data_IF_190256487935
#
_entry.id   IF_190256487935
#
_cell.length_a   1.000
_cell.length_b   1.000
_cell.length_c   1.000
_cell.angle_alpha   90.00
_cell.angle_beta   90.00
_cell.angle_gamma   90.00
#
_symmetry.space_group_name_H-M   'P 1'
#
loop_
_entity.id
_entity.type
_entity.pdbx_description
1 polymer ?
#
# COMPACT_ATOMS: atom_id res chain seq x y z
N UNK A 1 -31.12 13.61 17.32
CA UNK A 1 -29.53 14.19 17.24
C UNK A 1 -29.47 14.34 15.39
N UNK A 2 -29.29 15.70 15.64
CA UNK A 2 -29.51 16.69 14.25
C UNK A 2 -27.81 16.68 13.85
N UNK A 3 -28.34 15.77 12.57
CA UNK A 3 -27.23 15.43 11.86
C UNK A 3 -27.20 16.16 10.57
N UNK A 4 -27.24 17.60 10.39
CA UNK A 4 -27.30 18.46 9.19
C UNK A 4 -25.46 18.89 9.57
N UNK A 5 -24.96 18.29 8.36
CA UNK A 5 -23.70 19.00 8.04
C UNK A 5 -23.76 20.76 8.10
N UNK A 6 -22.29 21.30 8.88
CA UNK A 6 -22.59 22.80 8.62
C UNK A 6 -22.45 23.17 7.16
N UNK A 7 -22.81 24.03 6.47
CA UNK A 7 -22.85 24.86 5.16
C UNK A 7 -21.82 25.08 4.84
N UNK A 8 -21.14 24.82 3.74
CA UNK A 8 -20.16 24.91 3.29
C UNK A 8 -19.67 26.49 2.82
N UNK A 9 -18.79 27.24 3.79
CA UNK A 9 -18.41 28.49 4.00
C UNK A 9 -17.43 28.40 1.85
N UNK A 10 -18.12 28.76 1.23
CA UNK A 10 -17.53 29.55 0.19
C UNK A 10 -16.54 31.13 0.07
N UNK A 11 -15.53 30.27 0.38
CA UNK A 11 -13.98 31.61 0.24
C UNK A 11 -14.67 32.58 -0.55
N UNK A 12 -14.89 33.62 0.07
CA UNK A 12 -14.71 34.98 -1.31
C UNK A 12 -13.81 35.36 -2.25
N UNK A 13 -14.04 35.49 -3.54
CA UNK A 13 -13.38 35.13 -4.86
C UNK A 13 -12.13 35.70 -4.52
N UNK A 14 -11.73 36.95 -3.98
CA UNK A 14 -10.60 37.80 -3.63
C UNK A 14 -9.48 36.67 -3.04
N UNK A 15 -9.87 35.98 -1.67
CA UNK A 15 -9.02 35.10 -0.76
C UNK A 15 -8.56 34.02 -1.76
N UNK A 16 -9.19 33.70 -2.76
CA UNK A 16 -8.62 32.70 -3.98
C UNK A 16 -8.02 33.30 -4.37
N UNK A 17 -7.94 34.58 -4.92
CA UNK A 17 -6.98 35.22 -5.75
C UNK A 17 -5.13 34.94 -5.21
N UNK A 18 -5.57 35.98 -3.83
CA UNK A 18 -4.52 36.22 -2.55
C UNK A 18 -3.87 34.71 -2.84
N UNK A 19 -4.79 33.70 -2.28
CA UNK A 19 -3.72 32.23 -1.91
C UNK A 19 -2.90 31.67 -3.76
N UNK A 20 -3.59 32.26 -4.57
CA UNK A 20 -2.77 31.97 -5.83
C UNK A 20 -1.84 32.48 -6.31
N UNK A 21 -1.77 33.56 -5.77
CA UNK A 21 -0.67 34.89 -5.72
C UNK A 21 0.55 34.63 -4.97
N UNK A 22 0.12 33.90 -3.95
CA UNK A 22 1.54 33.60 -2.58
C UNK A 22 1.92 32.19 -3.32
N UNK A 23 1.06 31.51 -3.45
CA UNK A 23 1.94 30.21 -4.10
C UNK A 23 2.69 30.48 -5.55
N UNK A 24 2.27 31.57 -6.47
CA UNK A 24 3.30 31.54 -7.27
C UNK A 24 4.38 32.39 -7.12
N UNK A 25 4.81 33.39 -5.72
CA UNK A 25 5.46 33.71 -5.70
C UNK A 25 6.68 32.95 -4.75
N UNK A 26 5.98 32.29 -4.14
CA UNK A 26 6.70 31.06 -2.96
C UNK A 26 7.36 29.65 -4.57
N UNK A 27 7.38 29.79 -5.40
CA UNK A 27 7.64 29.17 -6.48
C UNK A 27 8.79 29.64 -7.41
N UNK A 28 8.66 31.20 -7.30
CA UNK A 28 9.88 31.79 -7.92
C UNK A 28 11.22 32.25 -7.44
N UNK A 29 10.73 31.97 -5.99
CA UNK A 29 12.42 32.63 -4.80
C UNK A 29 13.32 31.38 -4.83
N UNK A 30 12.79 29.82 -5.62
CA UNK A 30 13.84 28.84 -5.58
C UNK A 30 14.66 28.88 -7.15
N UNK A 31 15.69 29.99 -7.37
CA UNK A 31 16.85 29.83 -8.44
C UNK A 31 17.95 30.41 -8.31
N UNK A 32 18.99 30.00 -7.70
CA UNK A 32 20.27 30.43 -8.34
C UNK A 32 21.37 30.56 -7.49
N UNK A 33 22.32 29.82 -7.09
CA UNK A 33 23.90 29.58 -7.57
C UNK A 33 24.67 28.25 -7.44
N UNK A 34 25.02 27.93 -8.27
CA UNK A 34 27.04 28.42 -8.61
C UNK A 34 27.46 27.76 -8.04
N UNK A 35 27.61 26.41 -8.68
CA UNK A 35 28.97 25.75 -8.64
C UNK A 35 30.56 25.89 -7.82
N UNK A 36 31.73 24.87 -7.57
CA UNK A 36 32.29 24.44 -8.68
C UNK A 36 32.94 22.64 -8.01
N UNK A 37 33.42 22.24 -9.20
CA UNK A 37 33.92 20.47 -9.35
C UNK A 37 35.29 20.99 -8.75
N UNK A 38 35.87 19.85 -7.71
CA UNK A 38 37.42 19.75 -7.90
C UNK A 38 37.21 18.08 -7.44
N UNK A 39 38.51 17.36 -8.46
CA UNK A 39 39.56 16.69 -7.42
C UNK A 39 38.84 14.96 -7.32
N UNK A 40 39.61 13.71 -7.10
CA UNK A 40 40.90 13.15 -7.74
C UNK A 40 40.91 11.95 -7.09
N UNK A 41 41.81 11.06 -8.28
CA UNK A 41 42.22 9.88 -7.96
C UNK A 41 42.59 9.31 -6.38
N UNK A 42 42.03 7.95 -5.38
CA UNK A 42 42.82 7.44 -4.59
C UNK A 42 43.13 5.51 -5.18
N UNK A 43 44.26 5.42 -4.91
CA UNK A 43 44.49 4.08 -5.85
C UNK A 43 44.15 2.59 -4.39
N UNK A 44 44.57 1.79 -5.10
CA UNK A 44 44.89 0.43 -4.36
C UNK A 44 45.51 0.15 -3.16
N UNK A 45 44.97 -0.63 -2.45
CA UNK A 45 45.24 -1.10 -0.92
C UNK A 45 45.45 -2.52 -0.70
N UNK A 46 45.72 -3.58 -0.89
CA UNK A 46 46.19 -4.56 -0.71
C UNK A 46 45.82 -5.06 1.07
N UNK A 47 45.51 -6.30 1.09
CA UNK A 47 45.89 -7.38 2.63
C UNK A 47 46.09 -7.15 3.69
N UNK A 48 45.31 -7.04 4.62
CA UNK A 48 45.93 -8.34 5.75
C UNK A 48 44.45 -9.30 6.53
N UNK A 49 44.39 -10.86 6.62
CA UNK A 49 45.46 -11.32 7.82
C UNK A 49 44.43 -11.20 8.91
N UNK A 50 43.16 -11.83 9.44
CA UNK A 50 42.67 -12.11 11.26
C UNK A 50 42.22 -13.49 11.09
N UNK A 51 43.33 -14.57 11.50
CA UNK A 51 43.62 -14.75 12.77
C UNK A 51 42.25 -15.59 13.03
N UNK A 52 42.40 -16.87 12.97
CA UNK A 52 42.02 -18.22 13.42
C UNK A 52 41.94 -18.25 15.12
N UNK A 53 40.83 -17.34 15.49
CA UNK A 53 40.54 -17.55 17.34
C UNK A 53 39.91 -18.90 17.26
N UNK A 54 41.25 -19.97 17.79
CA UNK A 54 40.72 -21.26 18.44
C UNK A 54 41.03 -20.52 20.05
N UNK A 55 39.66 -21.04 20.26
CA UNK A 55 39.26 -20.95 22.27
C UNK A 55 39.12 -22.17 22.12
N UNK A 56 39.65 -22.65 23.28
CA UNK A 56 39.08 -23.61 23.98
C UNK A 56 37.40 -23.97 25.22
N UNK A 57 36.04 -24.25 24.50
CA UNK A 57 35.10 -24.19 24.58
C UNK A 57 35.06 -24.90 26.55
N UNK A 58 34.94 -23.74 27.54
CA UNK A 58 34.81 -24.45 28.80
C UNK A 58 33.35 -24.70 28.44
N UNK A 59 32.80 -25.99 29.38
CA UNK A 59 31.74 -26.64 29.27
C UNK A 59 31.11 -25.63 30.77
N UNK A 60 30.33 -25.08 30.44
CA UNK A 60 29.19 -24.64 31.38
C UNK A 60 27.79 -25.81 31.25
N UNK A 61 26.74 -25.55 32.93
CA UNK A 61 26.22 -26.18 32.86
C UNK A 61 25.16 -26.21 31.98
N UNK A 62 24.53 -27.62 31.55
CA UNK A 62 23.13 -28.26 30.35
C UNK A 62 22.10 -27.50 30.82
N UNK A 63 21.92 -26.16 30.52
CA UNK A 63 20.58 -25.78 30.62
C UNK A 63 19.34 -26.70 29.99
N UNK A 64 18.57 -27.50 30.72
CA UNK A 64 17.68 -27.94 30.20
C UNK A 64 16.91 -27.66 28.83
N UNK A 65 16.53 -28.50 28.24
CA UNK A 65 15.95 -27.99 26.89
C UNK A 65 14.75 -27.20 26.91
N UNK A 66 14.90 -26.05 26.82
CA UNK A 66 13.67 -24.95 26.27
C UNK A 66 12.22 -25.59 25.94
N UNK A 67 11.26 -26.43 26.61
CA UNK A 67 10.16 -26.54 26.06
C UNK A 67 9.25 -25.52 25.15
N UNK A 68 9.43 -26.71 23.87
CA UNK A 68 8.98 -26.12 22.76
C UNK A 68 7.84 -25.28 22.58
N UNK A 69 7.75 -23.99 23.13
CA UNK A 69 6.86 -23.28 22.92
C UNK A 69 5.87 -23.62 21.12
N UNK A 70 5.66 -24.54 21.46
CA UNK A 70 4.52 -24.91 19.78
C UNK A 70 4.06 -22.94 19.24
N UNK A 71 4.62 -22.70 18.39
CA UNK A 71 4.50 -21.13 18.24
C UNK A 71 2.74 -21.11 17.74
N UNK A 72 1.84 -20.72 18.08
CA UNK A 72 0.71 -20.95 17.71
C UNK A 72 0.74 -19.90 16.52
N UNK A 73 0.41 -20.63 14.88
CA UNK A 73 0.06 -20.02 13.85
C UNK A 73 -0.54 -18.77 13.97
N UNK A 74 -0.38 -18.17 12.80
CA UNK A 74 -0.80 -16.27 12.61
C UNK A 74 -2.53 -16.88 12.47
N UNK A 75 -3.17 -15.56 13.50
CA UNK A 75 -4.39 -15.74 13.31
C UNK A 75 -4.81 -16.13 12.13
N UNK A 76 -5.62 -16.69 11.58
CA UNK A 76 -6.83 -16.88 10.49
C UNK A 76 -7.34 -15.87 10.36
N UNK A 77 -7.41 -14.71 9.16
CA UNK A 77 -8.32 -13.66 9.45
C UNK A 77 -9.70 -13.53 9.47
N UNK A 78 -10.88 -12.95 9.98
CA UNK A 78 -12.10 -13.37 9.91
C UNK A 78 -12.88 -11.49 9.41
N UNK A 79 -13.69 -12.25 8.29
CA UNK A 79 -14.69 -11.78 7.75
C UNK A 79 -15.85 -12.07 8.37
N UNK A 80 -16.90 -10.67 8.49
CA UNK A 80 -18.30 -10.80 8.81
C UNK A 80 -19.06 -11.65 7.63
N UNK A 81 -19.53 -12.82 7.89
CA UNK A 81 -20.40 -13.19 6.95
C UNK A 81 -19.88 -14.13 5.84
N UNK A 82 -18.16 -14.23 5.59
CA UNK A 82 -17.70 -15.21 5.14
C UNK A 82 -17.04 -16.28 6.12
N UNK A 83 -18.26 -17.13 5.65
CA UNK A 83 -17.91 -18.52 6.03
C UNK A 83 -16.90 -19.24 5.37
N UNK A 84 -16.40 -20.42 6.63
CA UNK A 84 -14.98 -21.17 6.05
C UNK A 84 -14.72 -21.32 4.57
N UNK A 85 -15.87 -22.00 3.81
CA UNK A 85 -16.39 -23.07 2.86
C UNK A 85 -15.68 -22.25 1.85
N UNK A 86 -16.85 -20.64 1.78
CA UNK A 86 -16.64 -19.96 0.95
C UNK A 86 -15.09 -19.38 0.88
N UNK A 87 -14.52 -18.91 2.22
CA UNK A 87 -13.67 -18.33 1.85
C UNK A 87 -12.52 -19.59 1.25
N UNK A 88 -12.23 -20.80 1.59
CA UNK A 88 -11.38 -21.90 1.15
C UNK A 88 -11.58 -21.51 -0.56
N UNK A 89 -12.74 -21.67 -0.65
CA UNK A 89 -13.46 -21.87 -2.65
C UNK A 89 -12.35 -20.28 -3.34
N UNK A 90 -12.67 -19.16 -2.25
CA UNK A 90 -11.55 -18.10 -2.69
C UNK A 90 -10.39 -18.04 -2.67
N UNK A 91 -9.77 -18.78 -2.02
CA UNK A 91 -8.23 -19.20 -1.53
C UNK A 91 -7.36 -20.17 -2.46
N UNK A 92 -8.65 -20.97 -3.12
CA UNK A 92 -8.21 -21.79 -4.18
C UNK A 92 -8.20 -21.58 -5.13
N UNK A 93 -9.41 -20.77 -5.55
CA UNK A 93 -9.97 -20.35 -6.80
C UNK A 93 -8.90 -18.41 -7.37
N UNK A 94 -8.80 -17.80 -6.57
CA UNK A 94 -8.08 -16.67 -6.97
C UNK A 94 -6.31 -17.17 -6.82
N UNK A 95 -5.91 -17.61 -6.04
CA UNK A 95 -4.47 -18.18 -6.07
C UNK A 95 -4.25 -18.75 -5.09
N UNK A 96 -3.85 -20.33 -5.27
CA UNK A 96 -3.04 -21.11 -4.42
C UNK A 96 -2.13 -20.79 -3.28
N UNK A 97 -1.90 -20.72 -1.79
CA UNK A 97 -1.46 -20.15 -0.81
C UNK A 97 -1.45 -18.88 -0.19
N UNK A 98 -2.65 -18.13 -1.01
CA UNK A 98 -2.69 -16.67 -0.34
C UNK A 98 -3.92 -16.90 0.08
N UNK A 99 -4.21 -15.92 1.45
CA UNK A 99 -5.43 -15.81 2.21
C UNK A 99 -6.18 -15.07 2.38
N UNK A 100 -7.95 -14.94 2.00
CA UNK A 100 -8.63 -13.73 2.32
C UNK A 100 -8.65 -12.64 3.11
N UNK A 101 -8.19 -11.48 3.00
CA UNK A 101 -7.88 -10.33 4.27
C UNK A 101 -8.98 -9.56 4.54
N UNK A 102 -10.10 -9.18 3.02
CA UNK A 102 -10.57 -8.18 2.79
C UNK A 102 -11.81 -8.57 1.68
N UNK A 103 -12.83 -8.38 1.61
CA UNK A 103 -14.08 -8.60 0.85
C UNK A 103 -15.04 -7.37 0.95
N UNK A 104 -15.22 -6.88 -0.38
CA UNK A 104 -16.42 -6.16 -0.56
C UNK A 104 -17.32 -6.52 -1.85
N UNK A 105 -18.94 -6.01 -1.25
CA UNK A 105 -19.84 -6.28 -2.39
C UNK A 105 -20.40 -5.19 -2.91
N UNK A 106 -20.50 -4.94 -4.31
CA UNK A 106 -21.13 -3.38 -4.49
C UNK A 106 -21.69 -3.65 -5.97
N UNK A 107 -22.25 -2.82 -6.77
CA UNK A 107 -22.47 -2.59 -8.03
C UNK A 107 -21.70 -2.99 -8.54
N UNK A 108 -20.63 -3.52 -8.94
CA UNK A 108 -19.61 -4.08 -9.85
C UNK A 108 -19.23 -5.31 -9.09
N UNK A 109 -20.14 -5.75 -8.15
CA UNK A 109 -20.09 -7.39 -8.27
C UNK A 109 -19.01 -7.52 -6.60
N UNK A 110 -18.63 -8.48 -6.69
CA UNK A 110 -17.74 -8.87 -5.46
C UNK A 110 -16.26 -9.00 -5.47
N UNK A 111 -15.67 -8.69 -4.85
CA UNK A 111 -14.16 -8.39 -5.07
C UNK A 111 -13.20 -9.07 -3.60
N UNK A 112 -11.90 -9.74 -3.65
CA UNK A 112 -11.48 -10.28 -2.54
C UNK A 112 -10.26 -9.44 -2.44
N UNK A 113 -9.56 -9.25 -1.80
CA UNK A 113 -8.61 -8.85 -1.35
C UNK A 113 -7.39 -10.15 -0.81
N UNK A 114 -6.24 -10.77 -0.99
CA UNK A 114 -5.74 -11.70 -0.41
C UNK A 114 -4.08 -11.79 -0.43
N UNK A 115 -3.27 -12.13 0.27
CA UNK A 115 -1.77 -11.66 0.53
C UNK A 115 -1.54 -13.37 0.52
N UNK A 116 -0.06 -13.32 -0.07
CA UNK A 116 1.04 -14.28 0.01
C UNK A 116 2.01 -14.41 0.93
N UNK A 117 3.12 -14.60 1.38
CA UNK A 117 4.06 -14.63 1.57
C UNK A 117 5.10 -13.47 0.93
N UNK A 118 4.67 -12.73 -0.08
CA UNK A 118 5.39 -12.19 -0.90
C UNK A 118 4.46 -10.95 -2.19
N UNK A 119 3.26 -11.16 -1.95
CA UNK A 119 2.67 -10.78 -3.40
C UNK A 119 0.69 -10.48 -2.57
N UNK A 120 0.22 -9.81 -2.96
CA UNK A 120 -0.79 -8.77 -3.20
C UNK A 120 -1.89 -9.82 -4.33
N UNK A 121 -3.22 -10.39 -4.10
CA UNK A 121 -4.09 -10.50 -4.79
C UNK A 121 -5.02 -10.08 -5.07
N UNK A 122 -5.73 -9.27 -6.27
CA UNK A 122 -7.23 -8.65 -5.55
C UNK A 122 -8.22 -9.68 -6.46
N UNK A 123 -8.96 -10.51 -6.48
CA UNK A 123 -10.06 -11.12 -6.87
C UNK A 123 -11.35 -10.73 -7.71
N UNK A 124 -11.78 -10.30 -8.32
CA UNK A 124 -13.30 -10.62 -8.70
C UNK A 124 -13.88 -11.84 -8.31
N UNK A 125 -15.32 -12.05 -7.78
CA UNK A 125 -15.79 -12.98 -7.54
C UNK A 125 -17.05 -12.83 -8.87
N UNK A 126 -17.68 -14.24 -8.99
CA UNK A 126 -18.67 -14.24 -9.65
C UNK A 126 -18.56 -13.88 -11.22
N UNK A 127 -17.32 -13.59 -11.70
CA UNK A 127 -17.41 -13.56 -13.30
C UNK A 127 -17.85 -14.02 -14.00
N UNK A 128 -18.79 -14.48 -15.48
CA UNK A 128 -19.44 -14.76 -16.21
C UNK A 128 -18.56 -15.42 -17.19
N UNK A 129 -17.35 -15.24 -17.16
CA UNK A 129 -16.69 -16.29 -18.27
C UNK A 129 -15.79 -16.89 -17.27
N UNK A 130 -15.08 -16.72 -15.58
CA UNK A 130 -14.83 -17.17 -14.95
C UNK A 130 -15.07 -17.17 -13.47
N UNK A 131 -15.27 -17.91 -12.58
CA UNK A 131 -15.70 -17.40 -11.46
C UNK A 131 -15.07 -16.84 -10.20
N UNK A 132 -13.60 -17.14 -11.05
CA UNK A 132 -12.31 -15.74 -10.17
C UNK A 132 -11.78 -15.58 -11.22
N UNK A 133 -11.54 -13.98 -10.98
CA UNK A 133 -10.54 -13.59 -11.82
C UNK A 133 -9.93 -12.51 -11.09
N UNK A 134 -8.38 -12.22 -11.54
CA UNK A 134 -7.23 -12.08 -10.59
C UNK A 134 -6.34 -11.45 -11.03
N UNK A 135 -5.64 -10.28 -10.13
CA UNK A 135 -4.84 -9.65 -10.92
C UNK A 135 -3.58 -9.86 -9.29
N UNK A 136 -2.76 -9.67 -9.87
CA UNK A 136 -1.35 -9.72 -8.65
C UNK A 136 -0.68 -8.18 -8.79
N UNK A 137 -0.06 -7.83 -7.62
CA UNK A 137 1.09 -7.06 -7.69
C UNK A 137 2.52 -7.78 -6.29
N UNK A 138 3.11 -6.93 -6.59
CA UNK A 138 4.84 -7.40 -5.87
C UNK A 138 4.01 -6.99 -4.46
N UNK A 139 4.58 -7.05 -3.46
CA UNK A 139 4.67 -6.91 -2.19
C UNK A 139 6.02 -7.06 -1.80
N UNK A 140 7.25 -6.18 -1.87
CA UNK A 140 8.16 -7.09 -0.85
C UNK A 140 7.88 -6.78 0.83
N UNK A 141 8.24 -7.73 1.07
CA UNK A 141 8.06 -7.75 2.74
C UNK A 141 6.70 -7.91 3.27
N UNK A 142 6.09 -8.38 3.11
CA UNK A 142 4.64 -8.25 3.14
C UNK A 142 4.15 -8.60 4.78
N UNK A 143 5.48 -8.94 5.57
CA UNK A 143 5.83 -8.84 6.82
C UNK A 143 5.48 -7.48 7.89
N UNK A 144 6.07 -6.08 6.81
CA UNK A 144 6.15 -5.19 7.30
C UNK A 144 5.85 -4.04 6.38
N UNK A 145 5.49 -2.99 7.32
CA UNK A 145 4.46 -2.11 6.67
C UNK A 145 5.52 -0.54 6.46
N UNK A 146 5.32 0.30 5.24
CA UNK A 146 6.16 1.27 4.99
C UNK A 146 5.64 2.51 6.10
N UNK A 147 5.35 2.70 7.39
CA UNK A 147 4.64 3.45 7.89
C UNK A 147 3.01 3.09 8.59
N UNK A 148 2.64 3.95 8.94
CA UNK A 148 0.86 3.13 9.59
C UNK A 148 0.05 2.47 7.70
N UNK A 149 0.03 2.91 7.03
CA UNK A 149 -0.20 2.13 5.58
C UNK A 149 0.37 1.96 4.71
N UNK A 150 0.15 0.80 3.91
CA UNK A 150 0.65 0.66 2.19
C UNK A 150 -0.15 0.82 1.53
N UNK A 151 -0.03 1.15 0.02
CA UNK A 151 -0.93 1.25 -0.94
C UNK A 151 -0.16 -0.06 -2.15
N UNK A 152 -0.82 -1.67 -1.84
CA UNK A 152 -0.64 -2.87 -2.41
C UNK A 152 -1.02 -3.17 -3.69
N UNK A 153 -1.68 -2.28 -3.56
CA UNK A 153 -2.75 -2.47 -4.96
C UNK A 153 -3.52 -0.69 -5.24
N UNK A 154 -3.33 -0.49 -6.47
CA UNK A 154 -3.46 0.46 -7.34
C UNK A 154 -3.52 0.11 -9.12
N UNK A 155 -4.85 0.05 -9.37
CA UNK A 155 -5.08 -0.76 -10.59
C UNK A 155 -6.61 0.04 -10.95
N UNK A 156 -6.49 0.01 -12.71
CA UNK A 156 -8.18 0.19 -13.57
C UNK A 156 -8.29 -0.50 -14.18
N UNK A 157 -9.74 -1.00 -14.35
CA UNK A 157 -10.35 -1.90 -15.36
C UNK A 157 -11.66 -0.71 -16.37
N UNK A 158 -10.89 -0.40 -17.40
CA UNK A 158 -11.87 0.26 -18.03
C UNK A 158 -13.34 -0.51 -18.19
N UNK A 159 -14.33 0.13 -18.42
CA UNK A 159 -16.05 -0.10 -18.59
C UNK A 159 -15.95 -0.87 -19.57
N UNK A 160 -17.04 -2.04 -20.01
CA UNK A 160 -16.67 -3.28 -21.41
C UNK A 160 -17.61 -1.93 -22.86
N UNK A 161 -17.70 -1.13 -22.74
CA UNK A 161 -18.61 -0.18 -23.90
C UNK A 161 -17.83 1.17 -24.09
N UNK A 162 -16.51 0.66 -23.29
CA UNK A 162 -15.80 1.77 -23.39
C UNK A 162 -14.44 1.50 -24.75
N UNK A 163 -14.67 2.83 -25.85
CA UNK A 163 -13.54 2.43 -26.55
C UNK A 163 -12.47 1.88 -26.63
N UNK A 164 -11.70 0.77 -27.20
CA UNK A 164 -10.33 0.09 -27.39
C UNK A 164 -10.44 -0.81 -26.04
N UNK A 165 -11.32 -1.54 -25.31
CA UNK A 165 -11.48 -2.56 -24.52
C UNK A 165 -11.50 -3.62 -25.50
N UNK A 166 -10.69 -3.99 -25.93
CA UNK A 166 -11.01 -5.24 -26.30
C UNK A 166 -11.19 -6.80 -25.68
N UNK A 167 -11.86 -7.69 -25.86
CA UNK A 167 -12.78 -8.58 -24.80
C UNK A 167 -12.82 -8.23 -23.48
N UNK A 168 -13.78 -6.96 -23.27
CA UNK A 168 -14.85 -7.02 -21.92
C UNK A 168 -15.96 -6.98 -22.69
N UNK A 169 -16.91 -7.14 -21.60
CA UNK A 169 -18.18 -7.33 -21.71
C UNK A 169 -18.93 -6.68 -21.79
N UNK A 170 -19.62 -6.79 -22.93
CA UNK A 170 -21.19 -5.42 -23.03
C UNK A 170 -21.41 -5.07 -21.93
N UNK A 171 -21.94 -3.90 -21.63
CA UNK A 171 -22.81 -3.19 -19.81
C UNK A 171 -21.59 -3.69 -19.02
N UNK A 172 -20.45 -4.32 -18.90
CA UNK A 172 -19.23 -4.00 -17.92
C UNK A 172 -18.84 -2.69 -17.46
N UNK A 173 -19.29 -2.54 -15.81
CA UNK A 173 -18.37 -1.38 -15.28
C UNK A 173 -17.29 -0.99 -15.53
N UNK A 174 -17.15 0.13 -15.43
CA UNK A 174 -15.17 0.38 -15.06
C UNK A 174 -15.09 0.23 -13.51
N UNK A 175 -13.79 0.44 -13.41
CA UNK A 175 -13.35 0.06 -11.98
C UNK A 175 -12.40 0.82 -11.85
N UNK A 176 -12.02 1.41 -10.66
CA UNK A 176 -10.41 1.71 -10.01
C UNK A 176 -10.54 1.17 -8.91
N UNK A 177 -9.20 0.56 -8.13
CA UNK A 177 -9.26 -0.22 -6.84
C UNK A 177 -7.95 0.45 -6.30
N UNK A 178 -8.04 0.57 -4.97
CA UNK A 178 -6.99 1.13 -4.60
C UNK A 178 -7.39 -0.07 -2.74
N UNK A 179 -6.17 -0.79 -2.36
CA UNK A 179 -5.98 -1.30 -1.49
C UNK A 179 -4.86 -1.60 -0.89
N UNK A 180 -4.73 -2.00 0.46
CA UNK A 180 -3.11 -2.39 0.82
C UNK A 180 -3.10 -2.77 2.54
N UNK A 181 -2.53 -3.02 3.11
CA UNK A 181 -2.08 -2.73 4.75
C UNK A 181 -2.15 -2.05 5.31
N UNK A 182 -3.12 -1.53 6.70
CA UNK A 182 -2.85 -0.89 7.80
C UNK A 182 -1.75 -1.50 9.20
N UNK A 183 -2.00 -0.40 9.62
CA UNK A 183 -1.34 -0.55 10.97
C UNK A 183 -2.88 -0.93 11.87
N UNK A 184 -2.48 -1.17 13.24
CA UNK A 184 -3.73 -1.59 14.19
C UNK A 184 -4.06 -0.55 14.43
N UNK A 185 -3.50 0.80 14.35
CA UNK A 185 -4.16 2.27 15.04
C UNK A 185 -5.17 2.85 13.89
N UNK A 186 -5.13 2.17 12.70
CA UNK A 186 -6.10 2.61 11.97
C UNK A 186 -7.40 2.72 12.20
N UNK A 187 -8.48 3.42 12.34
CA UNK A 187 -9.72 3.03 12.11
C UNK A 187 -10.41 3.48 11.44
N UNK A 188 -9.75 4.47 10.24
CA UNK A 188 -10.69 4.72 9.33
C UNK A 188 -9.76 5.09 8.53
N UNK A 189 -9.79 4.33 7.03
CA UNK A 189 -9.22 5.02 6.02
C UNK A 189 -10.27 5.72 4.76
N UNK A 190 -9.42 6.67 3.82
CA UNK A 190 -10.16 7.54 3.44
C UNK A 190 -9.76 7.83 2.07
N UNK A 191 -10.08 7.19 0.63
CA UNK A 191 -8.84 7.10 -0.89
C UNK A 191 -10.12 8.19 -1.85
N UNK A 192 -8.90 8.90 -2.22
CA UNK A 192 -9.35 9.64 -2.92
C UNK A 192 -8.60 9.68 -4.72
N UNK A 193 -9.20 9.42 -5.59
CA UNK A 193 -8.78 9.62 -6.98
C UNK A 193 -9.96 10.36 -7.63
N UNK A 194 -8.72 10.63 -8.21
CA UNK A 194 -9.27 12.01 -9.19
C UNK A 194 -10.63 13.08 -8.87
N UNK A 195 -10.44 13.58 -7.62
CA UNK A 195 -11.20 14.34 -7.10
C UNK A 195 -12.22 13.80 -6.28
N UNK A 196 -12.86 12.46 -6.75
CA UNK A 196 -13.48 11.57 -5.56
C UNK A 196 -12.81 11.10 -4.59
N UNK A 197 -13.80 10.78 -3.35
CA UNK A 197 -13.24 10.33 -2.09
C UNK A 197 -14.01 9.57 -1.66
N UNK A 198 -13.79 8.03 -1.39
CA UNK A 198 -14.65 7.19 -1.08
C UNK A 198 -13.56 6.74 0.74
N UNK A 199 -14.62 6.28 1.57
CA UNK A 199 -14.15 5.53 2.98
C UNK A 199 -13.98 3.84 2.37
N UNK A 200 -13.04 3.55 2.81
CA UNK A 200 -12.62 2.50 2.67
C UNK A 200 -12.95 1.02 3.64
N UNK A 201 -13.18 0.09 2.93
CA UNK A 201 -13.97 -1.05 3.74
C UNK A 201 -12.55 -1.67 4.76
N UNK A 202 -12.48 -1.41 5.89
CA UNK A 202 -11.69 -2.23 6.63
C UNK A 202 -11.91 -3.53 7.34
N UNK A 203 -10.73 -4.58 6.96
CA UNK A 203 -11.10 -5.59 7.98
C UNK A 203 -9.72 -6.35 7.63
N UNK A 204 -9.51 -7.16 9.19
CA UNK A 204 -7.76 -7.98 8.94
C UNK A 204 -7.28 -6.65 8.66
N UNK A 205 -6.66 -5.89 9.13
CA UNK A 205 -5.25 -4.61 9.32
C UNK A 205 -5.14 -4.54 8.00
N UNK A 206 -6.17 -4.70 7.09
CA UNK A 206 -6.35 -4.54 5.53
C UNK A 206 -7.52 -3.19 4.84
N UNK A 207 -7.80 -2.65 4.50
CA UNK A 207 -8.78 -1.58 3.77
C UNK A 207 -8.94 -2.09 2.00
N UNK A 208 -9.18 -1.68 1.50
CA UNK A 208 -10.43 -1.86 0.38
C UNK A 208 -10.89 -0.82 0.13
N UNK A 209 -10.89 0.24 -1.08
CA UNK A 209 -11.77 1.04 -2.00
C UNK A 209 -12.02 0.79 -3.30
N UNK A 210 -12.95 0.41 -3.83
CA UNK A 210 -13.09 0.32 -5.57
C UNK A 210 -14.32 2.00 -5.50
N UNK A 211 -13.63 2.45 -6.69
CA UNK A 211 -14.44 3.38 -7.10
C UNK A 211 -15.54 2.68 -8.73
N UNK A 212 -16.58 2.95 -8.67
CA UNK A 212 -17.31 2.14 -9.51
C UNK A 212 -17.62 3.39 -10.65
N UNK A 213 -17.29 2.75 -12.00
CA UNK A 213 -17.72 3.82 -13.27
C UNK A 213 -18.73 3.04 -14.17
N UNK A 214 -19.34 4.20 -14.71
CA UNK A 214 -20.22 3.66 -16.22
C UNK A 214 -19.94 2.93 -17.29
N UNK A 215 -20.45 1.89 -17.79
CA UNK A 215 -19.49 0.94 -18.82
C UNK A 215 -19.31 1.65 -20.04
N UNK A 216 -19.51 3.04 -20.34
CA UNK A 216 -18.60 3.84 -21.46
C UNK A 216 -17.35 4.52 -20.87
N UNK A 217 -17.08 4.33 -19.19
CA UNK A 217 -15.88 4.96 -19.06
C UNK A 217 -14.53 4.21 -19.49
N UNK A 218 -13.55 5.31 -20.17
CA UNK A 218 -12.09 4.64 -20.16
C UNK A 218 -11.06 4.93 -18.86
N UNK A 219 -9.97 4.62 -19.17
CA UNK A 219 -9.27 4.59 -18.40
C UNK A 219 -8.58 5.77 -18.94
N UNK A 220 -8.23 6.95 -17.71
CA UNK A 220 -7.15 8.13 -18.21
C UNK A 220 -6.05 7.83 -18.68
N UNK A 221 -5.67 8.18 -19.48
CA UNK A 221 -4.36 7.70 -19.82
C UNK A 221 -3.04 8.23 -19.02
N UNK A 222 -3.23 9.25 -18.65
CA UNK A 222 -2.33 9.89 -17.03
C UNK A 222 -3.52 9.37 -16.10
N UNK A 223 -2.76 8.13 -15.76
CA UNK A 223 -3.03 7.33 -14.26
C UNK A 223 -3.50 8.74 -13.14
N UNK A 224 -4.36 8.61 -12.51
CA UNK A 224 -4.54 9.18 -11.38
C UNK A 224 -4.44 8.93 -10.31
N UNK A 225 -3.30 9.51 -9.73
CA UNK A 225 -2.46 9.14 -8.39
C UNK A 225 -3.86 8.66 -7.20
N UNK A 226 -4.06 7.86 -6.33
CA UNK A 226 -4.33 7.23 -5.61
C UNK A 226 -4.12 8.58 -4.26
N UNK A 227 -4.78 9.12 -3.22
CA UNK A 227 -4.52 9.88 -2.59
C UNK A 227 -5.03 8.81 -0.90
N UNK A 228 -4.30 8.06 -0.67
CA UNK A 228 -4.78 7.45 1.04
C UNK A 228 -4.62 8.28 2.08
N UNK A 229 -5.53 8.42 2.50
CA UNK A 229 -5.59 9.08 4.04
C UNK A 229 -6.13 8.30 5.36
N UNK A 230 -5.03 7.75 6.07
CA UNK A 230 -5.41 7.00 7.18
C UNK A 230 -5.04 7.78 8.27
N UNK A 231 -6.54 7.06 9.41
CA UNK A 231 -7.19 7.99 10.70
C UNK A 231 -7.18 7.26 11.90
N UNK A 232 -7.00 7.67 13.03
CA UNK A 232 -6.99 6.81 14.22
C UNK A 232 -8.97 6.79 14.50
N UNK A 233 -9.26 6.41 15.84
CA UNK A 233 -10.48 5.82 16.25
C UNK A 233 -11.00 7.66 16.83
N UNK A 234 -9.93 8.66 17.14
CA UNK A 234 -10.20 9.88 17.59
C UNK A 234 -10.71 10.94 16.35
N UNK A 235 -10.17 10.24 14.63
CA UNK A 235 -10.33 11.22 13.71
C UNK A 235 -8.69 11.97 13.46
N UNK A 236 -7.91 11.66 14.36
CA UNK A 236 -6.54 12.14 13.79
C UNK A 236 -6.20 11.74 12.75
N UNK A 237 -5.47 12.46 11.83
CA UNK A 237 -4.78 11.84 10.71
C UNK A 237 -3.50 11.14 11.30
N UNK A 238 -3.20 9.69 11.08
CA UNK A 238 -1.68 9.16 11.92
C UNK A 238 -1.23 9.12 10.11
N UNK A 239 -1.86 8.77 9.16
CA UNK A 239 -0.68 9.04 7.70
C UNK A 239 -2.06 9.17 6.26
N UNK A 240 -0.34 9.40 5.67
CA UNK A 240 -1.27 10.03 4.37
C UNK A 240 -0.60 9.82 3.23
N UNK A 241 -1.13 8.62 2.41
CA UNK A 241 0.31 8.43 1.15
C UNK A 241 -0.61 8.94 0.02
N UNK A 242 0.15 9.80 -1.19
CA UNK A 242 0.01 10.36 -2.09
C UNK A 242 0.35 9.87 -3.75
N UNK A 243 1.51 8.73 -3.01
CA UNK A 243 1.94 8.11 -4.31
C UNK A 243 2.62 6.73 -4.07
N UNK A 244 1.97 5.26 -4.20
CA UNK A 244 2.44 3.84 -4.23
C UNK A 244 4.24 3.67 -4.36
N UNK A 245 4.92 4.27 -5.69
CA UNK A 245 5.70 4.31 -6.01
C UNK A 245 6.91 5.50 -5.63
N UNK A 246 6.28 6.19 -5.02
CA UNK A 246 7.22 7.44 -4.56
C UNK A 246 6.80 7.76 -2.64
N UNK A 247 7.35 7.36 -1.86
CA UNK A 247 7.22 7.82 -0.84
C UNK A 247 8.90 8.44 -0.57
N UNK A 248 9.02 10.00 -0.08
CA UNK A 248 10.02 10.31 0.19
C UNK A 248 10.47 9.10 1.47
N UNK A 249 10.19 8.90 2.69
CA UNK A 249 10.34 7.89 3.56
C UNK A 249 11.03 6.85 3.38
N UNK A 250 12.14 6.51 3.70
CA UNK A 250 12.77 4.90 3.65
C UNK A 250 12.67 4.56 4.86
N UNK A 251 11.98 3.29 4.70
CA UNK A 251 11.85 2.27 5.76
C UNK A 251 12.96 0.82 5.52
N UNK A 252 13.43 0.48 6.78
CA UNK A 252 13.60 -0.55 6.87
C UNK A 252 13.12 -1.72 7.78
N UNK A 253 13.10 -3.06 7.09
CA UNK A 253 13.43 -3.95 8.63
C UNK A 253 14.24 -4.26 9.60
N UNK A 254 14.06 -5.10 10.42
CA UNK A 254 15.12 -5.48 11.84
C UNK A 254 16.24 -5.80 11.38
N UNK A 255 15.81 -6.71 9.91
CA UNK A 255 17.08 -7.97 9.12
C UNK A 255 18.17 -6.34 8.29
N UNK A 256 17.71 -5.16 8.24
CA UNK A 256 18.52 -4.26 7.59
C UNK A 256 18.19 -3.74 6.05
N UNK A 257 16.48 -4.75 5.87
CA UNK A 257 16.26 -4.99 4.52
C UNK A 257 15.41 -3.48 4.46
N UNK A 258 15.56 -2.42 3.35
CA UNK A 258 15.09 -1.41 3.12
C UNK A 258 13.79 -1.56 2.08
N UNK A 259 12.83 -1.32 2.77
CA UNK A 259 11.72 -1.12 2.30
C UNK A 259 11.20 -0.15 1.00
N UNK A 260 11.96 -0.25 -0.05
CA UNK A 260 11.64 0.99 -1.35
C UNK A 260 12.67 1.25 -1.30
N UNK A 261 13.87 0.76 -2.46
CA UNK A 261 14.87 2.17 -3.35
C UNK A 261 14.05 2.01 -4.52
N UNK A 262 13.67 2.83 -5.00
CA UNK A 262 13.12 3.17 -6.69
C UNK A 262 14.38 4.06 -7.15
N UNK A 263 15.84 3.77 -7.03
CA UNK A 263 16.78 3.90 -7.58
C UNK A 263 16.94 5.50 -7.38
N UNK A 264 17.21 5.88 -6.04
CA UNK A 264 17.52 7.35 -5.42
C UNK A 264 18.86 6.50 -5.31
N UNK A 265 19.82 6.07 -6.27
CA UNK A 265 21.63 6.30 -6.74
C UNK A 265 22.24 7.69 -6.03
N UNK A 266 21.36 8.26 -5.40
CA UNK A 266 21.73 9.69 -4.45
C UNK A 266 23.03 8.72 -3.56
N UNK A 267 23.89 8.79 -3.45
CA UNK A 267 25.03 8.33 -2.43
C UNK A 267 24.78 8.87 -0.60
N UNK A 268 23.69 9.45 -0.54
CA UNK A 268 23.50 9.06 1.15
C UNK A 268 21.66 9.18 0.92
N UNK A 269 21.62 8.08 1.27
CA UNK A 269 19.58 7.63 1.53
C UNK A 269 19.98 8.14 2.98
N UNK A 270 18.84 8.82 3.16
CA UNK A 270 18.12 9.26 4.43
C UNK A 270 18.10 8.07 5.73
N UNK A 271 18.65 8.39 6.81
CA UNK A 271 19.09 7.38 7.86
C UNK A 271 16.95 6.84 8.37
N UNK A 272 16.84 5.59 7.23
CA UNK A 272 15.80 4.66 7.62
C UNK A 272 15.17 4.82 8.65
N UNK A 273 13.57 4.73 8.44
CA UNK A 273 12.57 4.19 9.69
C UNK A 273 12.63 2.90 10.19
N UNK A 274 12.46 2.81 11.43
CA UNK A 274 12.39 1.08 11.52
C UNK A 274 10.84 0.81 11.05
N UNK A 275 10.29 -0.19 10.39
CA UNK A 275 9.59 -0.42 9.47
C UNK A 275 8.45 -1.21 10.61
N UNK A 276 6.96 -0.88 11.06
CA UNK A 276 6.53 -1.47 11.88
C UNK A 276 5.94 -2.92 11.37
N UNK A 277 5.71 -3.75 11.97
CA UNK A 277 5.43 -5.10 11.80
C UNK A 277 4.20 -5.13 11.65
N UNK A 278 3.48 -5.87 10.55
CA UNK A 278 1.91 -5.47 10.08
C UNK A 278 1.26 -6.36 10.98
N UNK A 279 1.72 -7.95 11.35
CA UNK A 279 1.43 -8.80 12.31
C UNK A 279 1.64 -9.18 13.17
#
# INVERSE_FOLDING_TARGET
MNTTPPVERDLPLDRHLAIRADLQRAMRTKRTRWVPALSAAGALGAVALAVVFLLPQRGGPTAGPPGATSAAGPPVPVIPGLDSAERARMEQGCASGAQVFNLIADDAGRLALLYTRSSVVYCEIGGPETPFDGGFSGVPDVGWLPGHVSIDVDTASAGGDAGGAPGKRPGARGTELVGGRISPDIAKVRVTVGGQTVEAVIANRTYLARFVHPATWSIPESPRRAIVRAYDSAGLLLDSVNDPAWTDDCYETPDGTQMFDHGSRTSELPVCRPAPPWR
#
